data_IF_386147196317
#
_entry.id   IF_386147196317
#
_cell.length_a   1.000
_cell.length_b   1.000
_cell.length_c   1.000
_cell.angle_alpha   90.00
_cell.angle_beta   90.00
_cell.angle_gamma   90.00
#
_symmetry.space_group_name_H-M   'P 1'
#
loop_
_entity.id
_entity.type
_entity.pdbx_description
1 polymer ?
#
# COMPACT_ATOMS: atom_id res chain seq x y z
N UNK A 1 20.14 1.14 5.92
CA UNK A 1 19.33 0.88 7.28
C UNK A 1 19.18 1.88 7.84
N UNK A 2 17.33 1.93 7.82
CA UNK A 2 16.75 3.10 8.72
C UNK A 2 17.42 3.25 10.21
N UNK A 3 17.38 4.43 10.66
CA UNK A 3 17.82 4.51 11.91
C UNK A 3 17.32 4.29 13.42
N UNK A 4 17.46 3.79 14.02
CA UNK A 4 17.18 3.56 14.91
C UNK A 4 16.98 4.78 16.12
N UNK A 5 15.90 5.24 16.01
CA UNK A 5 15.67 6.06 17.06
C UNK A 5 15.50 5.55 18.45
N UNK A 6 16.77 5.23 19.10
CA UNK A 6 16.12 5.54 20.82
C UNK A 6 15.64 6.67 21.19
N UNK A 7 14.52 6.67 22.24
CA UNK A 7 13.94 7.39 23.06
C UNK A 7 13.54 6.74 23.84
N UNK A 8 13.54 6.98 25.42
CA UNK A 8 12.84 6.47 26.77
C UNK A 8 11.21 6.92 26.51
N UNK A 9 10.90 5.88 27.26
CA UNK A 9 9.16 6.10 28.12
C UNK A 9 7.45 5.92 27.14
N UNK A 10 6.98 4.65 27.62
CA UNK A 10 6.23 3.99 26.88
C UNK A 10 5.27 4.44 25.97
N UNK A 11 5.79 4.58 24.89
CA UNK A 11 4.56 4.08 23.65
C UNK A 11 5.22 4.15 22.28
N UNK A 12 5.49 2.99 21.49
CA UNK A 12 5.85 3.38 20.44
C UNK A 12 5.43 3.61 19.49
N UNK A 13 5.30 4.44 18.77
CA UNK A 13 4.09 5.13 17.87
C UNK A 13 4.06 4.22 16.82
N UNK A 14 2.88 3.33 16.95
CA UNK A 14 2.32 2.19 15.79
C UNK A 14 1.98 3.17 14.82
N UNK A 15 2.46 2.58 13.85
CA UNK A 15 2.30 3.03 12.16
C UNK A 15 0.70 3.12 12.09
N UNK A 16 0.10 4.17 11.33
CA UNK A 16 -1.17 4.79 10.95
C UNK A 16 -1.34 4.34 9.69
N UNK A 17 -2.41 3.31 9.89
CA UNK A 17 -2.74 2.61 8.37
C UNK A 17 -4.26 2.97 7.83
N UNK A 18 -4.91 3.63 6.70
CA UNK A 18 -5.78 3.98 6.55
C UNK A 18 -6.75 3.60 6.68
N UNK A 19 -8.05 4.28 6.39
CA UNK A 19 -9.32 3.77 6.91
C UNK A 19 -9.70 2.09 6.62
N UNK A 20 -9.48 1.90 5.63
CA UNK A 20 -9.53 0.66 5.07
C UNK A 20 -7.82 -0.19 4.56
N UNK A 21 -7.15 -0.13 5.87
CA UNK A 21 -6.01 -0.96 5.57
C UNK A 21 -5.94 -1.16 7.64
N UNK A 22 -4.90 -2.26 7.80
CA UNK A 22 -4.62 -2.09 9.11
C UNK A 22 -3.64 -2.74 9.42
N UNK A 23 -2.56 -2.47 10.28
CA UNK A 23 -1.11 -2.64 10.44
C UNK A 23 -0.55 -4.11 10.97
N UNK A 24 -0.14 -4.94 9.76
CA UNK A 24 0.48 -6.26 10.08
C UNK A 24 1.70 -5.97 10.53
N UNK A 25 1.95 -6.29 11.76
CA UNK A 25 3.32 -6.30 12.38
C UNK A 25 3.96 -7.49 12.43
N UNK A 26 5.36 -7.52 12.60
CA UNK A 26 6.27 -8.33 12.86
C UNK A 26 7.29 -8.01 14.02
N UNK A 27 7.96 -8.68 14.99
CA UNK A 27 8.91 -8.82 16.16
C UNK A 27 9.33 -9.99 15.64
N UNK A 28 10.63 -9.90 15.28
CA UNK A 28 11.97 -10.71 14.97
C UNK A 28 12.66 -10.86 15.61
N UNK A 29 13.50 -11.44 16.81
CA UNK A 29 14.83 -11.54 17.39
C UNK A 29 15.26 -12.98 16.47
N UNK A 30 16.37 -12.14 16.05
CA UNK A 30 17.54 -13.78 15.35
C UNK A 30 18.29 -13.71 15.98
N UNK A 31 18.50 -14.93 15.96
CA UNK A 31 19.82 -16.26 16.53
C UNK A 31 21.30 -15.29 16.01
N UNK A 32 22.13 -16.44 16.22
CA UNK A 32 23.81 -16.10 15.84
C UNK A 32 24.09 -15.98 14.78
N UNK A 33 23.05 -16.41 13.40
CA UNK A 33 23.13 -17.09 12.15
C UNK A 33 22.15 -16.03 11.44
N UNK A 34 21.65 -14.87 12.11
CA UNK A 34 20.77 -13.84 11.23
C UNK A 34 21.29 -13.36 9.81
N UNK A 35 22.43 -13.85 9.38
CA UNK A 35 22.75 -13.47 8.00
C UNK A 35 21.98 -14.34 6.91
N UNK A 36 21.55 -15.75 7.58
CA UNK A 36 20.73 -16.83 6.38
C UNK A 36 19.85 -16.24 6.79
N UNK A 37 18.60 -15.69 7.52
CA UNK A 37 17.54 -15.01 7.69
C UNK A 37 16.97 -13.72 7.16
N UNK A 38 15.70 -14.35 6.02
CA UNK A 38 15.14 -13.31 5.47
C UNK A 38 13.11 -13.29 5.83
N UNK A 39 12.62 -12.58 5.02
CA UNK A 39 11.48 -12.59 4.62
C UNK A 39 10.55 -12.07 3.66
N UNK A 40 9.76 -12.32 3.26
CA UNK A 40 8.46 -11.73 2.67
C UNK A 40 7.14 -11.86 2.62
N UNK A 41 6.62 -10.69 2.83
CA UNK A 41 5.39 -10.47 2.80
C UNK A 41 4.89 -10.79 1.40
N UNK A 42 3.63 -11.47 1.01
CA UNK A 42 2.66 -11.45 0.24
C UNK A 42 1.60 -11.17 0.01
N UNK A 43 1.08 -10.41 -0.50
CA UNK A 43 -0.05 -10.03 -1.18
C UNK A 43 -1.32 -11.00 -1.92
N UNK A 44 -2.09 -10.92 -1.70
CA UNK A 44 -3.56 -11.54 -2.36
C UNK A 44 -3.34 -11.97 -3.83
N UNK A 45 -2.41 -11.49 -4.59
CA UNK A 45 -2.50 -10.94 -6.05
C UNK A 45 -0.73 -12.03 -6.41
N UNK A 46 -0.08 -12.50 -5.28
CA UNK A 46 1.29 -12.92 -5.03
C UNK A 46 2.42 -12.18 -5.35
N UNK A 47 1.63 -10.66 -5.23
CA UNK A 47 2.79 -9.94 -5.08
C UNK A 47 3.61 -9.56 -3.91
N UNK A 48 4.67 -9.29 -3.93
CA UNK A 48 5.90 -8.47 -2.79
C UNK A 48 5.54 -7.78 -2.72
N UNK A 49 5.29 -7.19 -1.32
CA UNK A 49 4.61 -6.24 -0.95
C UNK A 49 5.91 -5.80 0.53
N UNK A 50 6.24 -6.58 0.75
CA UNK A 50 7.57 -6.27 1.78
C UNK A 50 8.68 -7.62 1.94
N UNK A 51 10.08 -6.94 1.78
CA UNK A 51 11.24 -7.96 1.96
C UNK A 51 11.82 -7.71 2.95
N UNK A 52 12.33 -8.02 3.67
CA UNK A 52 13.85 -8.38 5.00
C UNK A 52 14.67 -9.00 5.22
N UNK A 53 16.30 -8.83 5.12
CA UNK A 53 16.25 -7.61 4.94
C UNK A 53 16.68 -7.01 4.17
N UNK A 54 16.57 -5.31 3.18
CA UNK A 54 16.63 -5.42 1.86
C UNK A 54 17.73 -6.05 1.05
N UNK A 55 17.60 -5.92 -0.34
CA UNK A 55 18.30 -6.34 -1.54
C UNK A 55 19.65 -5.76 -0.86
N UNK A 56 20.70 -7.09 -0.64
CA UNK A 56 21.86 -6.90 -0.42
C UNK A 56 22.63 -6.77 0.83
N UNK A 57 21.04 -6.81 1.65
CA UNK A 57 21.77 -6.35 2.97
C UNK A 57 21.57 -7.45 3.89
N UNK A 58 21.65 -7.77 5.16
CA UNK A 58 21.85 -9.18 6.22
C UNK A 58 21.38 -8.78 7.32
N UNK A 59 20.67 -9.03 8.30
CA UNK A 59 19.63 -8.92 9.73
C UNK A 59 21.23 -9.68 10.13
N UNK A 60 21.73 -8.49 11.56
CA UNK A 60 22.70 -8.56 12.28
C UNK A 60 22.03 -9.49 13.43
N UNK A 61 23.33 -10.35 13.74
CA UNK A 61 22.93 -11.45 15.14
C UNK A 61 22.39 -11.09 16.29
N UNK A 62 21.69 -12.08 16.84
CA UNK A 62 21.13 -11.38 18.34
C UNK A 62 20.28 -10.18 18.84
N UNK A 63 19.31 -9.86 17.19
CA UNK A 63 19.14 -8.10 17.13
C UNK A 63 17.74 -8.30 17.12
N UNK A 64 16.99 -7.50 18.22
CA UNK A 64 15.62 -7.35 18.09
C UNK A 64 15.14 -6.63 16.45
N UNK A 65 14.45 -7.36 15.85
CA UNK A 65 14.00 -6.22 14.80
C UNK A 65 12.27 -5.68 15.00
N UNK A 66 11.40 -5.06 14.68
CA UNK A 66 10.29 -4.36 14.70
C UNK A 66 9.66 -4.22 12.85
N UNK A 67 8.77 -4.81 12.61
CA UNK A 67 8.47 -4.21 11.30
C UNK A 67 7.34 -3.95 11.26
N UNK A 68 6.62 -2.93 10.45
CA UNK A 68 4.68 -2.40 10.38
C UNK A 68 4.93 -2.12 9.15
N UNK A 69 3.46 -2.82 8.64
CA UNK A 69 3.47 -2.82 7.20
C UNK A 69 1.51 -2.41 6.89
N UNK A 70 1.30 -1.56 6.11
CA UNK A 70 -0.18 -1.54 6.01
C UNK A 70 -1.10 -2.18 4.83
N UNK A 71 -1.90 -3.17 5.30
CA UNK A 71 -2.33 -4.60 4.30
C UNK A 71 -3.74 -4.01 4.41
N UNK A 72 -4.25 -4.11 3.42
CA UNK A 72 -5.60 -4.11 3.43
C UNK A 72 -6.87 -4.93 3.67
N UNK A 73 -7.64 -4.69 4.37
CA UNK A 73 -8.91 -5.37 5.00
C UNK A 73 -9.32 -6.81 4.09
N UNK A 74 -9.79 -7.20 4.57
CA UNK A 74 -10.78 -8.49 4.35
C UNK A 74 -9.46 -9.42 2.76
N UNK A 75 -8.70 -9.36 2.55
CA UNK A 75 -7.72 -9.78 1.91
C UNK A 75 -6.89 -10.89 2.81
N UNK A 76 -6.49 -12.07 2.14
CA UNK A 76 -5.60 -13.20 2.46
C UNK A 76 -4.13 -12.79 2.14
N UNK A 77 -2.96 -12.59 3.24
CA UNK A 77 -2.20 -12.59 3.05
C UNK A 77 -1.19 -13.73 3.53
N UNK A 78 -0.17 -13.85 2.72
CA UNK A 78 1.10 -14.71 3.20
C UNK A 78 2.78 -14.46 3.67
N UNK A 79 2.84 -14.27 5.18
CA UNK A 79 4.08 -14.04 5.25
C UNK A 79 5.29 -15.30 5.57
N UNK A 80 6.07 -14.97 4.62
CA UNK A 80 7.11 -16.45 4.31
C UNK A 80 8.51 -16.23 5.06
N UNK A 81 8.88 -16.64 5.82
CA UNK A 81 10.41 -16.52 6.25
C UNK A 81 11.02 -17.60 5.83
N UNK A 82 12.16 -17.13 5.58
CA UNK A 82 13.68 -18.28 5.18
C UNK A 82 14.66 -18.53 5.79
N UNK A 83 15.00 -19.27 5.74
CA UNK A 83 16.29 -19.34 6.61
C UNK A 83 17.31 -20.26 5.31
N UNK A 84 18.30 -19.74 4.79
CA UNK A 84 19.55 -20.76 3.92
C UNK A 84 20.02 -21.46 4.58
N UNK A 85 20.27 -21.81 5.69
CA UNK A 85 21.43 -23.00 5.75
C UNK A 85 20.20 -23.86 6.50
N UNK A 86 18.67 -23.90 6.68
CA UNK A 86 18.17 -25.04 6.33
C UNK A 86 17.59 -25.24 8.13
N UNK A 87 18.60 -24.78 9.08
CA UNK A 87 18.40 -25.23 10.22
C UNK A 87 17.38 -24.36 11.26
N UNK A 88 17.09 -23.33 10.99
CA UNK A 88 16.08 -22.09 10.85
C UNK A 88 16.52 -21.35 12.51
N UNK A 89 15.83 -20.40 12.64
CA UNK A 89 16.16 -19.68 13.88
C UNK A 89 16.25 -20.12 15.21
N UNK A 90 16.30 -21.33 15.43
CA UNK A 90 16.50 -21.70 16.65
C UNK A 90 16.64 -23.72 16.60
N UNK A 91 18.00 -23.91 17.57
CA UNK A 91 18.25 -23.31 18.66
C UNK A 91 19.84 -23.91 19.02
N UNK A 92 20.81 -24.35 18.31
CA UNK A 92 22.49 -24.63 18.44
C UNK A 92 22.65 -23.47 18.20
N UNK A 93 22.37 -22.59 17.88
CA UNK A 93 22.72 -21.50 16.86
C UNK A 93 22.63 -20.21 17.19
N UNK A 94 21.57 -20.43 18.62
CA UNK A 94 20.75 -19.23 19.75
C UNK A 94 19.44 -19.88 19.34
N UNK A 95 18.52 -18.71 20.32
CA UNK A 95 17.20 -18.53 20.54
C UNK A 95 16.62 -17.65 19.69
N UNK A 96 16.90 -17.70 18.77
CA UNK A 96 15.85 -16.50 17.47
C UNK A 96 14.56 -17.02 17.90
N UNK A 97 13.61 -15.72 17.77
CA UNK A 97 12.29 -16.23 17.37
C UNK A 97 11.22 -14.83 17.08
N UNK A 98 10.15 -15.04 16.57
CA UNK A 98 9.26 -13.86 16.12
C UNK A 98 7.83 -14.26 16.47
N UNK A 99 7.57 -13.22 16.07
CA UNK A 99 6.20 -12.66 16.67
C UNK A 99 5.30 -11.83 15.61
N UNK A 100 4.28 -12.49 15.13
CA UNK A 100 3.13 -11.32 14.06
C UNK A 100 2.15 -11.00 14.53
N UNK A 101 1.62 -10.25 14.14
CA UNK A 101 -0.21 -9.48 14.01
C UNK A 101 -0.85 -8.62 13.28
N UNK A 102 -2.22 -8.34 13.61
CA UNK A 102 -2.73 -7.77 12.87
C UNK A 102 -2.95 -6.52 14.11
N UNK A 103 -2.90 -5.13 14.12
CA UNK A 103 -2.70 -3.82 15.09
C UNK A 103 -2.11 -4.15 16.53
N UNK A 104 -2.84 -4.49 17.02
CA UNK A 104 -2.55 -5.28 18.72
C UNK A 104 -3.02 -6.56 18.83
N UNK A 105 -3.61 -7.39 17.94
CA UNK A 105 -3.45 -8.82 18.04
C UNK A 105 -2.94 -9.85 17.03
N UNK A 106 -2.01 -10.18 18.40
CA UNK A 106 -0.91 -11.29 17.79
C UNK A 106 -1.43 -12.48 17.55
N UNK A 107 -1.15 -12.78 15.92
CA UNK A 107 -1.86 -14.17 15.38
C UNK A 107 -0.95 -15.16 15.89
N UNK A 108 0.67 -15.25 15.87
CA UNK A 108 1.33 -16.24 16.24
C UNK A 108 2.39 -15.70 17.16
N UNK A 109 2.59 -16.71 17.71
CA UNK A 109 4.42 -16.86 18.57
C UNK A 109 5.02 -17.68 18.12
N UNK A 110 6.30 -17.72 18.42
CA UNK A 110 7.19 -18.98 18.56
C UNK A 110 7.32 -19.14 19.68
N UNK A 111 8.09 -20.27 19.97
CA UNK A 111 7.97 -20.34 21.60
C UNK A 111 9.43 -20.98 21.82
N UNK A 112 10.17 -19.90 21.12
CA UNK A 112 12.23 -20.14 21.36
C UNK A 112 12.26 -21.56 20.88
N UNK A 113 11.62 -22.21 20.15
CA UNK A 113 11.91 -23.76 19.66
C UNK A 113 12.10 -23.55 18.04
N UNK A 114 12.30 -24.74 17.42
CA UNK A 114 12.56 -25.33 15.63
C UNK A 114 11.00 -25.42 15.51
N UNK A 115 10.81 -23.87 15.08
CA UNK A 115 9.32 -23.63 13.89
C UNK A 115 9.31 -24.26 12.58
N UNK A 116 10.39 -24.25 12.08
CA UNK A 116 11.08 -24.17 10.47
C UNK A 116 11.66 -25.03 10.21
N UNK A 117 12.54 -24.99 9.20
CA UNK A 117 13.61 -25.78 8.67
C UNK A 117 14.66 -24.72 8.06
N UNK A 118 14.02 -24.65 6.57
CA UNK A 118 14.38 -23.49 5.45
C UNK A 118 12.96 -22.75 5.31
N UNK A 119 11.96 -23.06 5.46
CA UNK A 119 10.81 -22.01 5.27
C UNK A 119 9.98 -22.33 6.28
N UNK A 120 9.71 -21.01 6.73
CA UNK A 120 7.97 -20.92 7.26
C UNK A 120 6.90 -19.96 6.46
N UNK A 121 5.79 -20.89 6.46
CA UNK A 121 4.63 -19.68 6.38
C UNK A 121 3.66 -19.63 6.94
N UNK A 122 2.95 -18.66 7.04
CA UNK A 122 1.93 -18.34 7.97
C UNK A 122 1.22 -17.53 6.90
N UNK A 123 -0.51 -17.92 6.39
CA UNK A 123 -1.09 -17.46 5.96
C UNK A 123 -2.53 -16.64 6.95
N UNK A 124 -2.77 -15.47 6.76
CA UNK A 124 -3.49 -14.75 7.64
C UNK A 124 -4.85 -13.81 6.78
N UNK A 125 -5.97 -13.96 6.94
CA UNK A 125 -6.94 -12.76 6.72
C UNK A 125 -7.24 -11.87 7.66
N UNK A 126 -7.00 -10.68 7.00
CA UNK A 126 -6.96 -9.42 7.45
C UNK A 126 -8.57 -8.70 8.15
N UNK A 127 -8.82 -9.18 9.27
CA UNK A 127 -10.23 -9.04 9.73
C UNK A 127 -10.92 -7.44 9.09
N UNK A 128 -11.89 -7.40 8.77
CA UNK A 128 -13.02 -6.08 8.72
C UNK A 128 -13.17 -5.31 10.16
N UNK A 129 -12.56 -4.45 10.04
CA UNK A 129 -13.43 -3.74 11.33
C UNK A 129 -14.70 -3.94 12.00
N UNK A 130 -14.96 -4.29 12.88
CA UNK A 130 -15.96 -4.77 13.32
C UNK A 130 -16.81 -3.88 13.53
N UNK A 131 -18.19 -3.35 12.68
CA UNK A 131 -18.71 -2.42 12.72
C UNK A 131 -19.91 -2.43 14.32
N UNK A 132 -19.16 -1.68 15.29
CA UNK A 132 -19.89 -1.69 16.66
C UNK A 132 -20.74 -0.70 15.61
N UNK A 133 -22.47 -1.55 15.64
CA UNK A 133 -22.93 -1.04 15.54
C UNK A 133 -23.42 -0.89 16.92
N UNK A 134 -23.20 -0.02 17.53
CA UNK A 134 -23.87 0.43 18.58
C UNK A 134 -24.94 1.42 18.59
N UNK A 135 -25.96 0.43 18.16
CA UNK A 135 -27.66 0.72 18.11
C UNK A 135 -28.05 0.76 19.24
N UNK A 136 -27.74 1.60 20.33
CA UNK A 136 -27.98 2.12 21.57
C UNK A 136 -29.59 2.54 21.10
N UNK A 137 -30.49 2.07 21.71
CA UNK A 137 -32.10 2.19 21.57
C UNK A 137 -32.88 3.34 22.26
N UNK A 138 -32.87 4.30 21.38
CA UNK A 138 -33.46 5.23 21.62
C UNK A 138 -35.29 5.04 21.44
N UNK A 139 -35.98 4.99 22.90
CA UNK A 139 -37.48 4.41 23.00
C UNK A 139 -38.21 5.68 22.64
N UNK A 140 -39.40 5.31 21.62
CA UNK A 140 -40.22 5.90 20.99
C UNK A 140 -40.86 6.73 22.39
N UNK A 141 -41.26 7.71 21.96
CA UNK A 141 -43.00 8.38 21.59
C UNK A 141 -42.48 9.59 21.24
N UNK A 142 -43.86 9.89 20.24
CA UNK A 142 -44.54 11.09 19.76
C UNK A 142 -44.89 11.53 18.47
N UNK A 143 -46.09 11.39 18.00
CA UNK A 143 -47.08 11.80 16.75
C UNK A 143 -46.33 13.36 16.46
N UNK A 144 -46.68 13.58 14.84
CA UNK A 144 -48.09 13.09 14.12
C UNK A 144 -47.65 14.43 12.86
N UNK A 145 -47.90 13.84 11.68
CA UNK A 145 -49.04 14.36 10.64
C UNK A 145 -48.77 14.93 9.68
N UNK A 146 -49.18 14.91 8.63
CA UNK A 146 -49.26 15.48 7.33
C UNK A 146 -49.07 15.19 6.00
N UNK A 147 -50.38 15.67 5.58
CA UNK A 147 -50.09 14.74 4.01
C UNK A 147 -49.53 15.42 2.97
N UNK A 148 -49.05 15.00 1.91
CA UNK A 148 -49.28 15.91 0.44
C UNK A 148 -48.17 15.58 -1.07
N UNK A 149 -49.08 14.98 -1.88
CA UNK A 149 -48.75 14.36 -2.80
C UNK A 149 -47.98 14.43 -3.90
N UNK A 150 -47.87 13.37 -5.19
CA UNK A 150 -47.64 13.38 -6.40
C UNK A 150 -46.10 13.43 -7.04
N UNK A 151 -45.86 12.98 -8.08
CA UNK A 151 -44.99 13.39 -8.84
C UNK A 151 -43.80 11.80 -9.57
N UNK A 152 -44.66 11.95 -10.97
CA UNK A 152 -44.20 10.80 -11.67
C UNK A 152 -42.42 11.27 -12.60
N UNK A 153 -41.79 10.32 -13.23
CA UNK A 153 -41.01 10.39 -14.21
C UNK A 153 -39.12 10.47 -13.78
N UNK A 154 -38.78 9.25 -14.12
CA UNK A 154 -37.55 9.14 -15.36
C UNK A 154 -36.45 10.03 -15.03
N UNK A 155 -35.30 9.33 -15.20
CA UNK A 155 -33.69 9.18 -16.06
C UNK A 155 -33.08 10.43 -15.88
N UNK A 156 -31.40 9.82 -15.11
CA UNK A 156 -30.14 10.20 -16.29
C UNK A 156 -29.24 10.27 -14.91
N UNK A 157 -28.20 10.01 -15.59
CA UNK A 157 -26.80 9.73 -14.49
C UNK A 157 -26.60 11.19 -13.96
N UNK A 158 -25.77 10.81 -12.82
CA UNK A 158 -24.80 11.81 -12.26
C UNK A 158 -24.53 11.35 -10.94
N UNK A 159 -23.87 10.28 -10.54
CA UNK A 159 -23.14 10.09 -9.56
C UNK A 159 -22.26 11.23 -8.92
N UNK A 160 -22.35 12.23 -8.76
CA UNK A 160 -21.47 13.19 -8.11
C UNK A 160 -20.31 13.08 -7.22
N UNK A 161 -19.38 13.91 -7.70
CA UNK A 161 -17.98 14.00 -7.17
C UNK A 161 -18.32 14.77 -5.79
N UNK A 162 -18.04 13.92 -5.02
CA UNK A 162 -17.53 13.89 -3.41
C UNK A 162 -16.07 14.01 -3.21
N UNK A 163 -15.66 15.20 -2.88
CA UNK A 163 -14.33 15.21 -2.17
C UNK A 163 -13.78 14.33 -1.42
N UNK A 164 -12.73 13.82 -1.43
CA UNK A 164 -12.48 12.33 -0.38
C UNK A 164 -11.17 12.92 -0.19
N UNK A 165 -10.88 14.35 0.38
CA UNK A 165 -8.85 14.78 0.63
C UNK A 165 -8.31 13.55 1.55
N UNK A 166 -8.05 12.37 0.55
CA UNK A 166 -7.25 11.60 1.71
C UNK A 166 -6.81 10.21 0.97
N UNK A 167 -7.38 10.46 -0.59
CA UNK A 167 -6.80 9.79 -1.73
C UNK A 167 -6.31 7.98 -1.61
N UNK A 168 -6.88 7.32 -0.61
CA UNK A 168 -6.10 6.28 0.25
C UNK A 168 -6.66 4.98 -0.58
N UNK A 169 -7.62 5.39 -1.53
CA UNK A 169 -8.46 3.87 -2.33
C UNK A 169 -9.57 4.21 -3.54
N UNK A 170 -10.04 5.14 -4.01
CA UNK A 170 -10.51 5.44 -4.93
C UNK A 170 -9.63 6.06 -5.78
N UNK A 171 -8.34 6.27 -5.69
CA UNK A 171 -7.52 7.58 -6.60
C UNK A 171 -6.89 6.06 -6.47
N UNK A 172 -6.28 5.30 -6.19
CA UNK A 172 -5.64 4.47 -6.87
C UNK A 172 -6.69 3.26 -7.80
N UNK A 173 -7.70 3.06 -7.42
CA UNK A 173 -8.57 2.50 -8.69
C UNK A 173 -8.88 3.63 -9.78
N UNK A 174 -9.19 4.74 -9.34
CA UNK A 174 -9.04 5.43 -10.63
C UNK A 174 -7.92 5.69 -11.94
N UNK A 175 -6.75 5.72 -11.35
CA UNK A 175 -5.45 5.63 -11.59
C UNK A 175 -5.45 4.30 -12.55
N UNK A 176 -5.63 3.21 -12.08
CA UNK A 176 -5.90 1.56 -12.19
C UNK A 176 -6.72 1.59 -13.59
N UNK A 177 -8.66 2.30 -13.63
CA UNK A 177 -9.17 2.46 -14.57
C UNK A 177 -8.74 3.46 -15.55
N UNK A 178 -8.22 4.57 -15.11
CA UNK A 178 -8.15 5.83 -16.42
C UNK A 178 -7.05 5.46 -17.40
N UNK A 179 -5.68 4.11 -16.40
CA UNK A 179 -4.83 3.72 -17.40
C UNK A 179 -5.49 2.69 -18.49
N UNK A 180 -6.17 1.67 -17.72
CA UNK A 180 -6.82 0.42 -18.75
C UNK A 180 -7.93 0.84 -19.76
N UNK A 181 -8.51 2.47 -19.52
CA UNK A 181 -9.41 2.76 -20.71
C UNK A 181 -8.91 3.35 -21.64
N UNK A 182 -7.40 3.97 -21.63
CA UNK A 182 -6.47 4.29 -22.49
C UNK A 182 -6.17 3.19 -23.17
N UNK A 183 -5.54 1.97 -22.38
CA UNK A 183 -4.89 1.21 -23.06
C UNK A 183 -5.65 0.23 -23.71
N UNK A 184 -6.80 0.09 -23.75
CA UNK A 184 -7.95 -0.85 -24.20
C UNK A 184 -8.31 0.10 -25.82
N UNK A 185 -8.65 1.12 -25.76
CA UNK A 185 -8.66 2.20 -26.77
C UNK A 185 -7.56 2.41 -27.67
N UNK A 186 -6.28 2.28 -27.22
CA UNK A 186 -5.20 2.38 -27.79
C UNK A 186 -4.41 1.09 -28.86
N UNK A 187 -4.67 -0.26 -27.64
CA UNK A 187 -4.46 -1.18 -28.34
C UNK A 187 -5.66 -1.68 -29.38
N UNK A 188 -6.49 -1.50 -29.23
CA UNK A 188 -8.05 -1.72 -30.33
C UNK A 188 -7.79 -1.02 -31.57
N UNK A 189 -7.50 0.27 -31.40
CA UNK A 189 -7.23 1.29 -32.38
C UNK A 189 -5.93 0.95 -33.30
N UNK A 190 -4.94 -0.02 -32.93
CA UNK A 190 -3.89 -0.23 -33.75
C UNK A 190 -4.03 -1.50 -33.93
N UNK A 191 -4.92 -2.40 -33.46
CA UNK A 191 -4.58 -3.68 -34.08
C UNK A 191 -3.86 -4.57 -33.05
N UNK A 192 -3.98 -4.54 -31.56
CA UNK A 192 -2.91 -4.81 -30.67
C UNK A 192 -4.16 -5.64 -29.73
N UNK A 193 -3.90 -6.94 -29.18
CA UNK A 193 -4.16 -7.22 -28.19
C UNK A 193 -4.36 -6.45 -27.00
N UNK A 194 -5.33 -6.30 -26.49
CA UNK A 194 -5.67 -5.29 -25.40
C UNK A 194 -5.43 -6.66 -24.04
N UNK A 195 -4.02 -5.75 -23.24
CA UNK A 195 -4.21 -6.49 -21.95
C UNK A 195 -3.77 -5.32 -20.77
N UNK A 196 -5.26 -5.50 -19.76
CA UNK A 196 -5.22 -4.82 -18.75
C UNK A 196 -4.29 -4.46 -17.89
N UNK A 197 -3.99 -3.70 -17.28
CA UNK A 197 -2.38 -3.21 -15.95
C UNK A 197 -3.57 -4.17 -14.72
N UNK A 198 -2.40 -4.29 -13.88
CA UNK A 198 -2.92 -4.66 -12.68
C UNK A 198 -2.20 -3.62 -11.49
N UNK A 199 -2.56 -3.05 -10.83
CA UNK A 199 -2.63 -2.51 -9.39
C UNK A 199 -0.95 -3.21 -8.92
N UNK A 200 -0.18 -2.40 -8.45
CA UNK A 200 0.97 -3.28 -7.93
C UNK A 200 1.25 -2.02 -6.52
N UNK A 201 1.00 -2.72 -5.30
CA UNK A 201 0.59 -2.29 -3.99
C UNK A 201 2.39 -1.97 -4.49
N UNK A 202 3.33 -2.58 -4.37
CA UNK A 202 4.89 -2.49 -4.27
C UNK A 202 5.27 -1.25 -5.08
N UNK A 203 4.93 -1.04 -6.04
CA UNK A 203 5.42 -0.18 -6.78
C UNK A 203 4.61 1.57 -6.64
N UNK A 204 3.35 1.45 -6.21
CA UNK A 204 2.72 2.59 -5.09
C UNK A 204 3.00 2.90 -3.79
N UNK A 205 3.60 1.88 -3.18
CA UNK A 205 4.70 1.90 -2.08
C UNK A 205 5.55 2.96 -2.54
N UNK A 206 7.11 2.15 -3.71
CA UNK A 206 7.92 2.93 -3.82
C UNK A 206 7.52 4.12 -4.59
N UNK A 207 6.16 4.81 -5.32
CA UNK A 207 6.19 5.68 -5.80
C UNK A 207 5.84 6.73 -4.98
N UNK A 208 5.19 6.50 -3.73
CA UNK A 208 4.80 7.34 -2.73
C UNK A 208 5.93 7.76 -1.84
N UNK A 209 7.20 7.01 -1.72
CA UNK A 209 8.35 7.07 -0.74
C UNK A 209 9.06 8.23 -1.32
N UNK A 210 9.17 8.14 -3.23
CA UNK A 210 9.62 8.95 -3.90
C UNK A 210 9.00 10.30 -3.64
N UNK A 211 7.42 10.22 -4.20
CA UNK A 211 6.91 11.35 -4.44
C UNK A 211 7.01 11.94 -2.96
N UNK A 212 7.22 11.46 -1.84
CA UNK A 212 7.75 11.79 -0.74
C UNK A 212 8.87 12.80 -0.59
N UNK A 213 9.84 12.07 -1.13
CA UNK A 213 11.18 12.83 -1.16
C UNK A 213 11.76 14.19 -2.12
N UNK A 214 10.51 13.95 -3.28
CA UNK A 214 10.23 15.08 -3.86
C UNK A 214 9.39 16.30 -3.08
N UNK A 215 8.86 16.05 -1.95
CA UNK A 215 8.54 17.37 -1.57
C UNK A 215 9.33 17.87 -1.21
N UNK A 216 11.03 17.79 -0.57
CA UNK A 216 11.60 18.05 -0.29
C UNK A 216 12.92 19.29 -1.09
N UNK A 217 12.00 19.16 -2.09
CA UNK A 217 12.17 20.18 -3.29
C UNK A 217 11.22 20.81 -4.39
N UNK A 218 10.06 21.13 -3.54
CA UNK A 218 8.61 22.07 -4.02
C UNK A 218 9.10 23.13 -5.13
N UNK A 219 10.46 23.83 -5.14
CA UNK A 219 10.38 25.07 -6.07
C UNK A 219 11.73 24.57 -7.37
N UNK A 220 12.03 23.31 -7.25
CA UNK A 220 13.01 22.83 -8.41
C UNK A 220 12.38 23.52 -9.43
N UNK A 221 12.72 23.09 -10.94
CA UNK A 221 12.65 23.82 -11.75
C UNK A 221 12.39 22.10 -12.78
N UNK A 222 13.36 21.29 -12.18
CA UNK A 222 13.19 20.05 -12.50
C UNK A 222 12.51 18.87 -11.62
N UNK A 223 11.69 17.97 -12.14
CA UNK A 223 11.39 16.88 -10.74
C UNK A 223 13.03 15.70 -11.42
N UNK A 224 13.38 15.34 -10.19
CA UNK A 224 14.29 14.37 -10.59
C UNK A 224 13.50 13.18 -10.29
N UNK A 225 13.74 12.25 -11.30
CA UNK A 225 13.77 10.79 -11.57
C UNK A 225 14.77 9.67 -10.36
N UNK A 226 13.72 8.85 -9.56
CA UNK A 226 14.23 8.20 -8.64
C UNK A 226 15.64 6.95 -9.73
N UNK A 227 16.50 7.32 -8.92
CA UNK A 227 17.66 6.47 -9.30
C UNK A 227 18.14 5.61 -9.31
N UNK A 228 18.50 4.42 -9.66
CA UNK A 228 19.20 2.82 -9.45
C UNK A 228 17.14 1.98 -9.40
N UNK A 229 16.01 2.00 -10.37
CA UNK A 229 15.26 1.43 -10.27
C UNK A 229 15.28 0.80 -11.58
N UNK A 230 15.06 -0.24 -11.89
CA UNK A 230 14.60 -1.26 -13.22
C UNK A 230 13.43 -0.50 -13.98
N UNK A 231 12.29 0.01 -13.26
CA UNK A 231 11.02 0.30 -13.34
C UNK A 231 10.82 1.36 -14.16
N UNK A 232 9.67 1.28 -15.19
CA UNK A 232 9.47 3.25 -15.43
C UNK A 232 8.60 3.89 -14.72
N UNK A 233 8.74 4.73 -14.94
CA UNK A 233 8.64 6.14 -14.28
C UNK A 233 7.64 7.23 -15.13
N UNK A 234 6.60 7.53 -14.26
CA UNK A 234 6.29 8.66 -15.03
C UNK A 234 6.25 9.56 -14.22
N UNK A 235 5.95 10.98 -14.21
CA UNK A 235 5.85 11.97 -12.85
C UNK A 235 4.77 13.37 -13.73
N UNK A 236 4.60 13.97 -12.40
CA UNK A 236 3.75 15.14 -12.86
C UNK A 236 3.53 16.24 -11.57
N UNK A 237 4.17 17.20 -11.99
CA UNK A 237 4.49 18.40 -10.92
C UNK A 237 3.25 19.39 -11.28
N UNK A 238 2.74 19.68 -9.98
CA UNK A 238 1.32 20.89 -9.90
C UNK A 238 2.35 22.44 -9.25
N UNK A 239 2.13 23.43 -9.88
CA UNK A 239 2.60 24.87 -8.80
C UNK A 239 2.05 25.70 -9.19
N UNK A 240 1.53 26.49 -7.81
CA UNK A 240 0.79 27.86 -7.86
C UNK A 240 0.13 27.85 -6.79
N UNK A 241 -1.17 28.61 -7.22
CA UNK A 241 -2.20 28.79 -6.04
C UNK A 241 -3.31 27.95 -6.90
N UNK A 242 -4.74 28.48 -6.26
CA UNK A 242 -6.33 27.86 -6.91
C UNK A 242 -6.08 27.08 -7.91
N UNK A 243 -6.70 26.90 -8.86
CA UNK A 243 -6.67 25.71 -10.25
C UNK A 243 -5.58 25.29 -10.54
N UNK A 244 -3.89 25.96 -10.35
CA UNK A 244 -3.00 25.54 -10.55
C UNK A 244 -2.30 24.65 -9.71
N UNK A 245 -2.55 24.81 -8.42
CA UNK A 245 -2.43 23.96 -7.33
C UNK A 245 -2.97 23.33 -7.07
N UNK A 246 -4.36 22.80 -7.49
CA UNK A 246 -5.34 21.78 -7.02
C UNK A 246 -5.04 20.38 -7.46
N UNK A 247 -5.23 19.29 -6.33
CA UNK A 247 -5.15 18.15 -6.78
C UNK A 247 -5.90 17.60 -7.68
N UNK A 248 -4.90 17.61 -8.83
CA UNK A 248 -5.23 17.19 -10.42
C UNK A 248 -6.16 15.62 -10.17
N UNK A 249 -7.12 15.42 -11.26
CA UNK A 249 -7.62 13.76 -11.11
C UNK A 249 -6.60 12.80 -12.13
N UNK A 250 -6.89 11.87 -11.89
CA UNK A 250 -6.30 10.89 -12.47
C UNK A 250 -6.32 10.97 -14.25
N UNK A 251 -7.30 10.74 -14.51
CA UNK A 251 -8.02 11.38 -16.13
C UNK A 251 -6.91 13.15 -16.45
N UNK A 252 -7.32 13.83 -15.82
CA UNK A 252 -6.40 15.16 -15.86
C UNK A 252 -4.75 14.91 -16.34
N UNK A 253 -3.98 14.33 -15.64
CA UNK A 253 -3.44 13.76 -15.56
C UNK A 253 -2.48 13.15 -16.43
N UNK A 254 -3.48 11.85 -16.72
CA UNK A 254 -3.26 10.62 -18.07
C UNK A 254 -3.39 11.39 -19.10
N UNK A 255 -4.39 12.89 -19.42
CA UNK A 255 -4.65 13.33 -20.49
C UNK A 255 -3.18 14.19 -21.00
N UNK A 256 -2.69 14.59 -20.00
CA UNK A 256 -1.12 15.24 -20.53
C UNK A 256 -0.61 14.00 -20.89
N UNK A 257 -0.35 13.27 -20.23
CA UNK A 257 1.26 12.01 -20.54
C UNK A 257 0.46 10.83 -21.74
N UNK A 258 -0.63 11.15 -21.99
CA UNK A 258 -0.96 10.45 -23.17
C UNK A 258 -1.74 11.41 -24.55
N UNK A 259 -2.90 11.30 -24.40
CA UNK A 259 -3.60 12.54 -25.57
C UNK A 259 -2.87 13.36 -25.98
N UNK A 260 -2.39 14.15 -25.21
CA UNK A 260 -1.82 15.49 -25.60
C UNK A 260 -0.02 15.45 -26.33
N UNK A 261 0.22 13.81 -26.11
CA UNK A 261 1.75 13.55 -26.59
C UNK A 261 1.77 12.86 -28.21
N UNK A 262 0.56 12.77 -28.12
CA UNK A 262 -0.10 11.58 -29.63
C UNK A 262 0.18 12.10 -30.99
N UNK A 263 0.41 13.41 -30.85
CA UNK A 263 1.36 14.04 -32.02
C UNK A 263 2.37 14.68 -32.27
N UNK A 264 3.20 14.17 -31.00
CA UNK A 264 4.68 14.86 -31.18
C UNK A 264 5.47 13.68 -31.37
N UNK A 265 6.34 13.75 -32.42
CA UNK A 265 7.54 12.97 -32.70
C UNK A 265 8.06 12.44 -31.56
N UNK A 266 8.88 11.14 -31.64
CA UNK A 266 9.75 10.67 -30.22
C UNK A 266 11.09 11.26 -30.43
N UNK A 267 11.59 11.38 -29.66
CA UNK A 267 11.18 11.77 -28.29
C UNK A 267 10.95 13.07 -27.94
N UNK A 268 9.49 13.52 -27.14
CA UNK A 268 8.98 14.58 -26.91
C UNK A 268 8.56 14.69 -25.29
N UNK A 269 9.40 15.59 -24.80
CA UNK A 269 9.36 16.17 -23.13
C UNK A 269 8.65 17.14 -23.67
N UNK A 270 7.46 17.45 -22.96
CA UNK A 270 6.73 18.51 -22.57
C UNK A 270 6.85 18.82 -21.35
N UNK A 271 7.07 20.06 -20.53
CA UNK A 271 7.20 20.39 -19.61
C UNK A 271 6.10 20.86 -18.67
#
# INVERSE_FOLDING_TARGET
VEEVNTLTDGHRALKQCGQHQRVFFVSLLTDNRAYETSFKLIGPNDDIIALAPANGQTFQANTQYSFQYCVNIGYNYRWRLEDSAGDGLCCQNGKGTYRYGIDDNVKFRSNQEKTFTTVGVHTFKVPKRSSNSNSGGSGSSGSSGGSGSNGSSSNSGAIASSKNDDGGVERDDAWLLAHNVRRKKYHEQWGKTYVPLKWSPMLANQARQWANKLLDHCDAVHVPHESGISEGENMAKNIGSGDNGELKTTDQILNKWVEMEMGDGYPAMRT
#
